data_IF_214969474284
#
_entry.id   IF_214969474284
#
_cell.length_a   1.000
_cell.length_b   1.000
_cell.length_c   1.000
_cell.angle_alpha   90.00
_cell.angle_beta   90.00
_cell.angle_gamma   90.00
#
_symmetry.space_group_name_H-M   'P 1'
#
loop_
_entity.id
_entity.type
_entity.pdbx_description
1 polymer ?
#
# COMPACT_ATOMS: atom_id res chain seq x y z
N UNK A 1 -5.75 -28.46 -1.21
CA UNK A 1 -6.39 -26.82 -1.82
C UNK A 1 -4.89 -26.10 -0.45
N UNK A 2 -4.38 -25.30 -0.76
CA UNK A 2 -3.05 -24.78 -0.35
C UNK A 2 -3.42 -23.67 0.41
N UNK A 3 -3.99 -23.42 1.72
CA UNK A 3 -4.44 -22.07 2.42
C UNK A 3 -3.26 -21.76 2.68
N UNK A 4 -3.23 -20.24 2.28
CA UNK A 4 -1.54 -19.32 2.58
C UNK A 4 -2.09 -17.80 3.57
N UNK A 5 -1.48 -17.62 4.36
CA UNK A 5 -1.00 -16.16 4.74
C UNK A 5 -0.61 -15.25 4.58
N UNK A 6 -0.83 -14.03 4.21
CA UNK A 6 0.41 -12.71 4.75
C UNK A 6 -0.01 -11.65 5.62
N UNK A 7 0.85 -11.16 5.93
CA UNK A 7 0.92 -9.94 7.32
C UNK A 7 1.79 -9.01 6.82
N UNK A 8 2.04 -7.92 6.96
CA UNK A 8 2.54 -6.67 6.90
C UNK A 8 1.82 -5.74 7.87
N UNK A 9 3.16 -4.80 8.04
CA UNK A 9 2.66 -3.41 9.02
C UNK A 9 3.78 -2.50 8.53
N UNK A 10 3.00 -1.59 8.43
CA UNK A 10 3.98 -0.21 7.78
C UNK A 10 3.56 1.16 8.56
N UNK A 11 4.68 1.70 9.38
CA UNK A 11 4.06 3.32 10.22
C UNK A 11 3.70 3.96 8.84
N UNK A 12 2.50 5.01 9.31
CA UNK A 12 1.86 5.79 8.64
C UNK A 12 2.96 6.92 8.38
N UNK A 13 3.84 7.83 8.98
CA UNK A 13 4.97 8.33 8.32
C UNK A 13 5.87 7.79 7.55
N UNK A 14 6.11 7.12 7.35
CA UNK A 14 6.78 6.11 6.27
C UNK A 14 6.08 6.44 5.12
N UNK A 15 4.22 6.39 5.28
CA UNK A 15 3.84 6.95 3.84
C UNK A 15 4.00 8.37 2.90
N UNK A 16 3.62 8.89 4.73
CA UNK A 16 3.74 10.51 4.42
C UNK A 16 4.86 10.91 3.70
N UNK A 17 6.68 10.52 4.53
CA UNK A 17 8.00 11.05 3.82
C UNK A 17 7.87 10.80 2.62
N UNK A 18 7.34 9.13 1.98
CA UNK A 18 7.44 9.08 0.63
C UNK A 18 6.61 9.69 -0.33
N UNK A 19 5.89 10.41 0.21
CA UNK A 19 4.49 11.19 -0.48
C UNK A 19 5.10 12.56 -0.39
N UNK A 20 5.53 13.28 0.75
CA UNK A 20 6.43 14.40 0.63
C UNK A 20 7.65 14.46 -0.27
N UNK A 21 8.53 13.00 -0.68
CA UNK A 21 9.60 13.18 -1.42
C UNK A 21 9.18 12.67 -2.38
N UNK A 22 8.46 12.42 -3.25
CA UNK A 22 8.10 11.87 -4.49
C UNK A 22 6.97 12.19 -5.01
N UNK A 23 5.76 13.05 -4.29
CA UNK A 23 4.19 13.55 -4.70
C UNK A 23 3.92 12.40 -5.33
N UNK A 24 3.09 12.83 -6.30
CA UNK A 24 2.07 11.90 -7.16
C UNK A 24 2.86 10.93 -7.94
N UNK A 25 4.19 10.87 -8.60
CA UNK A 25 4.35 9.59 -8.98
C UNK A 25 4.42 8.28 -8.00
N UNK A 26 4.63 8.62 -6.75
CA UNK A 26 4.70 7.55 -6.29
C UNK A 26 3.09 7.27 -5.90
N UNK A 27 2.53 7.97 -6.01
CA UNK A 27 0.89 7.71 -5.62
C UNK A 27 0.06 6.48 -7.21
N UNK A 28 0.15 7.42 -8.01
CA UNK A 28 0.42 6.97 -9.77
C UNK A 28 0.86 5.31 -9.69
N UNK A 29 2.11 4.75 -9.22
CA UNK A 29 2.91 3.72 -9.24
C UNK A 29 2.56 2.52 -8.41
N UNK A 30 1.88 3.02 -6.86
CA UNK A 30 1.01 1.78 -6.18
C UNK A 30 -0.22 2.15 -5.81
N UNK A 31 -0.93 2.79 -6.61
CA UNK A 31 -2.31 2.87 -6.45
C UNK A 31 -2.85 2.81 -7.07
N UNK A 32 -4.02 2.50 -8.27
CA UNK A 32 -5.20 2.29 -8.64
C UNK A 32 -5.83 3.75 -8.80
N UNK A 33 -6.37 4.29 -9.95
CA UNK A 33 -7.39 5.30 -9.40
C UNK A 33 -8.40 5.25 -8.78
N UNK A 34 -9.16 3.95 -8.64
CA UNK A 34 -10.33 3.82 -7.98
C UNK A 34 -9.59 3.72 -6.28
N UNK A 35 -8.23 3.43 -5.68
CA UNK A 35 -8.00 3.50 -4.35
C UNK A 35 -7.52 4.80 -4.12
N UNK A 36 -7.37 5.66 -4.83
CA UNK A 36 -6.71 7.15 -5.07
C UNK A 36 -7.72 7.86 -4.63
N UNK A 37 -9.08 7.61 -4.96
CA UNK A 37 -10.28 8.46 -4.78
C UNK A 37 -11.11 7.75 -3.49
N UNK A 38 -10.97 6.18 -3.13
CA UNK A 38 -11.00 6.21 -2.00
C UNK A 38 -10.31 6.76 -0.86
N UNK A 39 -9.32 6.74 -1.16
CA UNK A 39 -7.94 7.02 0.12
C UNK A 39 -8.55 8.63 0.33
N UNK A 40 -8.34 9.28 -0.43
CA UNK A 40 -9.14 10.74 -0.79
C UNK A 40 -7.38 11.34 0.03
N UNK A 41 -6.73 11.28 -0.36
CA UNK A 41 -4.79 11.27 -0.35
C UNK A 41 -4.88 11.35 1.40
N UNK A 42 -5.35 10.47 2.28
CA UNK A 42 -5.29 10.47 3.63
C UNK A 42 -4.00 9.22 3.86
N UNK A 43 -3.01 9.77 4.65
CA UNK A 43 -1.70 8.79 4.77
C UNK A 43 -2.27 7.68 5.50
N UNK A 44 -2.79 7.22 6.42
CA UNK A 44 -3.10 6.58 7.06
C UNK A 44 -4.39 5.50 6.27
N UNK A 45 -5.08 5.84 5.31
CA UNK A 45 -5.60 4.96 4.31
C UNK A 45 -5.03 4.67 3.54
N UNK A 46 -3.95 5.22 3.06
CA UNK A 46 -3.05 4.81 2.03
C UNK A 46 -1.92 3.53 2.32
N UNK A 47 -1.51 4.15 3.81
CA UNK A 47 -0.52 3.46 4.42
C UNK A 47 -1.58 1.50 4.45
N UNK A 48 -2.87 1.43 5.49
CA UNK A 48 -3.44 1.13 5.52
C UNK A 48 -3.73 -0.32 3.63
N UNK A 49 -3.80 0.64 3.23
CA UNK A 49 -4.20 -0.02 1.60
C UNK A 49 -2.45 -0.85 0.85
N UNK A 50 -1.20 0.02 1.47
CA UNK A 50 -0.26 -0.62 1.29
C UNK A 50 0.15 -1.81 1.61
N UNK A 51 -0.35 -2.00 3.14
CA UNK A 51 0.63 -3.06 3.38
C UNK A 51 -0.88 -4.69 3.20
N UNK A 52 -2.18 -3.74 2.67
CA UNK A 52 -2.99 -4.99 2.33
C UNK A 52 -2.30 -5.60 1.24
N UNK A 53 -1.75 -4.62 0.44
CA UNK A 53 -1.33 -5.34 -1.12
C UNK A 53 0.40 -6.01 -0.62
N UNK A 54 0.79 -5.83 0.15
CA UNK A 54 2.24 -6.46 0.65
C UNK A 54 2.09 -7.68 1.47
N UNK A 55 0.57 -7.78 2.44
CA UNK A 55 0.08 -8.74 2.99
C UNK A 55 -0.29 -9.72 1.96
N UNK A 56 -0.77 -9.51 0.80
CA UNK A 56 -1.78 -10.21 -0.47
C UNK A 56 -0.41 -11.00 -1.35
N UNK A 57 0.59 -10.03 -1.44
CA UNK A 57 1.62 -10.41 -1.83
C UNK A 57 3.07 -11.30 -0.97
N UNK A 58 3.19 -11.37 -0.26
CA UNK A 58 2.91 -12.51 0.79
C UNK A 58 2.86 -13.60 0.82
N UNK A 59 1.51 -13.79 0.62
CA UNK A 59 0.17 -14.85 0.74
C UNK A 59 0.31 -15.78 -1.13
N UNK A 60 0.60 -15.10 -1.94
CA UNK A 60 0.90 -15.55 -2.52
C UNK A 60 2.01 -16.25 -2.90
N UNK A 61 3.56 -15.73 -2.61
CA UNK A 61 4.87 -15.79 -2.72
C UNK A 61 5.36 -15.13 -3.95
N UNK A 62 4.92 -14.00 -4.17
CA UNK A 62 5.52 -13.73 -5.56
C UNK A 62 6.36 -12.22 -4.96
N UNK A 63 6.25 -11.98 -4.38
CA UNK A 63 6.89 -11.05 -3.83
C UNK A 63 6.15 -9.06 -4.45
N UNK A 64 6.16 -8.18 -4.27
CA UNK A 64 6.36 -6.56 -4.94
C UNK A 64 6.90 -6.13 -5.36
#
# INVERSE_FOLDING_TARGET
MKIATGVDLIEISRIEEVIARHGNHYLDRIFTPAELEQCGKRAESLAGRFAAKEAVAKALGSGI
#
